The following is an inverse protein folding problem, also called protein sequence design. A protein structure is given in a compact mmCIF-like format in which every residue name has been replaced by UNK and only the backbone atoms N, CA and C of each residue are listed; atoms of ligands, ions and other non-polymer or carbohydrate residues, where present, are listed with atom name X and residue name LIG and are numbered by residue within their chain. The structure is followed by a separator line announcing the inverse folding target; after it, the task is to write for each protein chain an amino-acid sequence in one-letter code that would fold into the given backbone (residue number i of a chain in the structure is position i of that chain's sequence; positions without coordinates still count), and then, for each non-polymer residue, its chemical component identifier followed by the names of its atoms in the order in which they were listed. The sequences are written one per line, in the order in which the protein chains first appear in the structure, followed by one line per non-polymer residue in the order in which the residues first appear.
data_IF_355478936354
#
_entry.id   IF_355478936354
#
_cell.length_a   1.000
_cell.length_b   1.000
_cell.length_c   1.000
_cell.angle_alpha   90.00
_cell.angle_beta   90.00
_cell.angle_gamma   90.00
#
_symmetry.space_group_name_H-M   'P 1'
#
loop_
_entity.id
_entity.type
_entity.pdbx_description
1 polymer ?
#
# COMPACT_ATOMS: atom_id res chain seq x y z
N UNK A 1 -16.36 14.97 32.31
CA UNK A 1 -16.41 14.12 31.10
C UNK A 1 -15.21 13.64 30.90
N UNK A 2 -14.85 12.12 30.95
CA UNK A 2 -13.52 11.81 30.79
C UNK A 2 -13.76 10.66 29.16
N UNK A 3 -12.64 11.62 28.66
CA UNK A 3 -12.91 10.62 27.31
C UNK A 3 -11.52 9.46 27.53
N UNK A 4 -12.58 8.17 27.76
CA UNK A 4 -11.84 6.91 27.55
C UNK A 4 -10.84 6.54 26.05
N UNK A 5 -10.08 6.86 26.17
CA UNK A 5 -9.33 6.28 24.48
C UNK A 5 -9.05 4.84 24.84
N UNK A 6 -9.82 3.86 23.53
CA UNK A 6 -9.95 2.79 23.95
C UNK A 6 -8.85 2.74 22.99
N UNK A 7 -7.22 2.65 22.82
CA UNK A 7 -6.62 1.47 21.68
C UNK A 7 -6.93 0.63 21.90
N UNK A 8 -7.84 0.38 20.76
CA UNK A 8 -7.62 -1.21 20.76
C UNK A 8 -6.36 -1.76 19.49
N UNK A 9 -5.46 -2.06 19.91
CA UNK A 9 -4.58 -2.79 19.48
C UNK A 9 -5.07 -3.55 17.72
N UNK A 10 -3.79 -3.21 16.80
CA UNK A 10 -4.19 -3.35 15.41
C UNK A 10 -3.50 -5.25 15.42
N UNK A 11 -4.51 -5.81 15.11
CA UNK A 11 -4.30 -7.37 14.94
C UNK A 11 -4.00 -7.77 13.45
N UNK A 12 -3.08 -7.82 13.53
CA UNK A 12 -2.68 -8.53 11.67
C UNK A 12 -3.38 -9.92 11.83
N UNK A 13 -4.00 -9.82 10.76
CA UNK A 13 -4.48 -10.89 10.46
C UNK A 13 -3.43 -12.62 10.25
N UNK A 14 -3.02 -13.09 10.91
CA UNK A 14 -1.57 -14.30 10.53
C UNK A 14 -2.44 -14.97 9.06
N UNK A 15 -3.40 -15.52 9.83
CA UNK A 15 -4.25 -16.37 8.40
C UNK A 15 -3.90 -15.70 6.93
N UNK A 16 -3.41 -14.28 6.90
CA UNK A 16 -3.67 -13.81 5.13
C UNK A 16 -2.13 -13.90 5.54
N UNK A 17 -1.57 -14.16 4.27
CA UNK A 17 -0.22 -13.87 3.60
C UNK A 17 -0.03 -12.51 3.36
N UNK A 18 1.08 -11.85 3.67
CA UNK A 18 1.18 -10.19 3.42
C UNK A 18 0.56 -10.25 1.54
N UNK A 19 0.17 -9.29 1.07
CA UNK A 19 -0.07 -9.17 -0.83
C UNK A 19 1.15 -8.72 -0.39
N UNK A 20 2.06 -9.16 -1.66
CA UNK A 20 3.07 -8.76 -2.54
C UNK A 20 2.71 -7.69 -3.36
N UNK A 21 2.43 -6.06 -3.29
CA UNK A 21 2.20 -4.91 -4.40
C UNK A 21 3.41 -4.96 -5.49
N UNK A 22 3.43 -5.35 -6.99
CA UNK A 22 4.89 -5.40 -7.68
C UNK A 22 4.84 -3.72 -7.62
N UNK A 23 6.28 -3.00 -7.29
CA UNK A 23 6.40 -1.41 -7.50
C UNK A 23 6.79 -1.12 -8.94
N UNK A 24 6.46 -1.42 -9.63
CA UNK A 24 6.71 -1.19 -11.24
C UNK A 24 6.67 0.65 -11.80
N UNK A 25 7.53 0.83 -12.64
CA UNK A 25 7.31 2.43 -13.29
C UNK A 25 5.72 2.29 -13.75
N UNK A 26 5.15 1.49 -13.90
CA UNK A 26 3.29 1.27 -14.60
C UNK A 26 2.53 0.87 -13.13
N UNK A 27 1.01 1.17 -13.34
CA UNK A 27 0.13 1.23 -12.52
C UNK A 27 0.11 -0.15 -12.08
N UNK A 28 0.39 -0.77 -10.95
CA UNK A 28 0.20 -2.30 -11.19
C UNK A 28 -1.11 -2.32 -10.24
N UNK A 29 -2.37 -3.11 -10.15
CA UNK A 29 -3.51 -3.63 -9.15
C UNK A 29 -3.33 -4.87 -8.58
N UNK A 30 -3.99 -4.58 -7.45
CA UNK A 30 -3.96 -6.05 -6.64
C UNK A 30 -5.53 -6.01 -5.87
N UNK A 31 -6.20 -7.04 -6.02
CA UNK A 31 -7.51 -7.07 -5.67
C UNK A 31 -7.39 -7.49 -4.09
N UNK A 32 -8.03 -6.41 -3.05
CA UNK A 32 -8.24 -7.23 -1.53
C UNK A 32 -10.01 -7.66 -1.33
N UNK A 33 -9.54 -8.76 -0.68
CA UNK A 33 -10.39 -9.90 -0.74
C UNK A 33 -11.48 -9.36 0.13
N UNK A 34 -12.94 -9.98 0.76
CA UNK A 34 -13.83 -9.61 0.85
C UNK A 34 -13.57 -9.30 2.36
N UNK A 35 -13.46 -8.28 3.62
CA UNK A 35 -12.93 -8.04 4.86
C UNK A 35 -14.51 -8.47 5.79
N UNK A 36 -13.89 -9.04 6.05
CA UNK A 36 -15.62 -9.16 7.03
C UNK A 36 -16.11 -8.38 8.17
N UNK A 37 -15.19 -7.35 8.29
CA UNK A 37 -15.76 -6.27 9.47
C UNK A 37 -15.82 -4.80 9.13
N UNK A 38 -15.77 -4.32 7.86
CA UNK A 38 -15.81 -2.87 7.43
C UNK A 38 -14.69 -1.99 7.80
N UNK A 39 -14.23 -2.27 9.05
CA UNK A 39 -12.91 -1.31 9.22
C UNK A 39 -11.43 -1.77 9.14
N UNK A 40 -10.90 -1.32 7.73
CA UNK A 40 -10.09 -1.96 7.60
C UNK A 40 -8.97 -1.31 7.87
N UNK A 41 -7.84 -1.93 8.70
CA UNK A 41 -6.27 -1.24 8.73
C UNK A 41 -5.20 -2.09 8.00
N UNK A 42 -4.22 -1.74 7.57
CA UNK A 42 -3.80 -1.77 6.55
C UNK A 42 -2.06 -1.68 6.90
N UNK A 43 -1.17 -2.40 7.42
CA UNK A 43 0.48 -2.64 7.66
C UNK A 43 0.56 -2.15 6.24
N UNK A 44 1.75 -1.49 5.72
CA UNK A 44 2.71 -1.26 4.79
C UNK A 44 4.04 -1.32 5.17
N UNK A 45 4.84 -2.08 4.44
CA UNK A 45 6.59 -2.16 4.25
C UNK A 45 7.03 -2.21 3.17
N UNK A 46 7.88 -0.89 3.08
CA UNK A 46 8.57 -0.45 2.40
C UNK A 46 10.07 -1.06 2.24
N UNK A 47 10.45 -2.04 2.21
CA UNK A 47 11.98 -2.65 2.22
C UNK A 47 12.72 -2.22 1.32
N UNK A 48 12.23 -1.21 0.06
CA UNK A 48 13.09 -1.25 -1.00
C UNK A 48 13.76 0.23 -1.03
N UNK A 49 14.87 0.83 -1.96
CA UNK A 49 15.38 2.20 -1.80
C UNK A 49 14.91 2.77 -2.80
N UNK A 50 13.47 2.58 -2.52
CA UNK A 50 12.90 3.20 -3.81
C UNK A 50 10.84 4.15 -3.16
N UNK A 51 10.98 5.30 -3.75
CA UNK A 51 9.33 6.21 -3.53
C UNK A 51 8.56 4.99 -4.15
N UNK A 52 7.51 4.96 -3.22
CA UNK A 52 6.14 3.76 -3.58
C UNK A 52 4.68 4.55 -3.62
N UNK A 53 3.75 4.75 -4.43
CA UNK A 53 2.32 5.13 -4.06
C UNK A 53 1.84 4.22 -3.55
N UNK A 54 0.39 4.24 -3.64
CA UNK A 54 -0.71 3.63 -3.54
C UNK A 54 -2.02 4.46 -2.98
N UNK A 55 -2.87 4.22 -4.40
CA UNK A 55 -3.96 4.30 -3.84
C UNK A 55 -5.04 3.74 -4.33
N UNK A 56 -6.14 3.67 -3.04
CA UNK A 56 -7.19 2.73 -3.19
C UNK A 56 -8.38 3.00 -4.34
N UNK A 57 -8.63 1.75 -4.09
CA UNK A 57 -10.18 1.90 -5.33
C UNK A 57 -11.36 1.57 -4.23
N UNK A 58 -12.15 2.38 -4.45
CA UNK A 58 -13.45 2.49 -3.75
C UNK A 58 -14.06 1.59 -3.98
N UNK A 59 -15.28 0.88 -3.27
CA UNK A 59 -16.44 -0.30 -3.34
C UNK A 59 -17.10 0.24 -4.66
N UNK A 60 -17.80 -0.71 -4.96
CA UNK A 60 -18.37 -0.40 -6.10
C UNK A 60 -18.46 0.47 -7.56
N UNK A 61 -16.69 0.73 -7.20
CA UNK A 61 -15.94 1.31 -8.74
C UNK A 61 -16.35 0.60 -9.87
N UNK A 62 -16.50 0.45 -11.24
CA UNK A 62 -16.59 0.28 -11.96
C UNK A 62 -15.27 0.05 -12.53
N UNK A 63 -13.85 0.38 -12.51
CA UNK A 63 -12.58 0.23 -12.85
C UNK A 63 -11.90 0.38 -11.48
N UNK A 64 -10.57 0.03 -11.70
CA UNK A 64 -9.78 0.15 -10.74
C UNK A 64 -9.29 1.73 -10.73
N UNK A 65 -9.16 1.95 -9.63
CA UNK A 65 -8.19 3.50 -9.57
C UNK A 65 -6.50 3.35 -9.98
N UNK A 66 -6.36 4.51 -11.11
CA UNK A 66 -4.83 4.02 -11.39
C UNK A 66 -4.18 4.92 -10.32
N UNK A 67 -2.95 4.41 -9.78
CA UNK A 67 -1.91 5.53 -8.87
C UNK A 67 -1.31 5.85 -9.94
N UNK A 68 -1.02 7.09 -9.57
CA UNK A 68 -0.07 7.88 -10.82
C UNK A 68 1.15 8.83 -9.85
N UNK A 69 1.86 9.54 -10.26
CA UNK A 69 3.56 10.64 -10.08
C UNK A 69 2.06 11.20 -8.82
N UNK A 70 1.15 11.95 -8.91
CA UNK A 70 0.53 13.18 -7.90
C UNK A 70 -0.30 11.89 -6.83
N UNK A 71 -1.34 11.04 -7.66
CA UNK A 71 -2.12 10.75 -6.29
C UNK A 71 -1.92 9.56 -5.49
N UNK A 72 -2.57 9.73 -4.44
CA UNK A 72 -2.53 8.33 -2.93
C UNK A 72 -1.91 9.01 -2.06
N UNK A 73 -0.96 7.99 -1.72
CA UNK A 73 -0.11 8.59 0.02
C UNK A 73 1.31 7.82 -0.93
N UNK A 74 1.72 8.63 -0.61
CA UNK A 74 3.98 8.35 -1.26
C UNK A 74 4.31 7.51 0.15
N UNK A 75 5.11 6.90 0.32
CA UNK A 75 5.71 6.04 1.31
C UNK A 75 7.17 5.56 0.92
N UNK A 76 8.06 6.06 2.06
CA UNK A 76 9.68 6.53 1.24
C UNK A 76 10.63 4.96 1.73
N UNK A 77 11.14 4.89 0.99
CA UNK A 77 12.70 4.17 1.09
C UNK A 77 12.19 3.54 2.51
N UNK A 78 12.57 2.12 3.04
CA UNK A 78 12.33 1.77 4.65
C UNK A 78 11.56 2.21 5.25
N UNK A 79 10.33 2.62 4.46
CA UNK A 79 8.95 2.36 5.63
C UNK A 79 8.24 1.36 6.23
N UNK A 80 8.11 1.63 7.02
CA UNK A 80 6.89 0.83 7.95
C UNK A 80 5.86 1.49 8.95
N UNK A 81 4.39 1.17 8.53
CA UNK A 81 3.38 1.94 9.20
C UNK A 81 2.26 1.06 8.96
N UNK A 82 0.92 1.21 9.90
CA UNK A 82 0.05 1.08 10.08
C UNK A 82 -1.28 2.32 9.70
N UNK A 83 -2.17 2.00 8.94
CA UNK A 83 -3.01 3.27 8.42
C UNK A 83 -4.17 2.61 8.32
N UNK A 84 -5.41 3.08 9.04
CA UNK A 84 -6.83 2.92 8.81
C UNK A 84 -7.28 3.47 7.64
N UNK A 85 -8.34 2.65 7.18
CA UNK A 85 -8.57 2.99 5.51
C UNK A 85 -10.26 2.41 5.55
N UNK A 86 -10.91 2.87 4.60
CA UNK A 86 -12.10 2.42 4.04
C UNK A 86 -11.90 2.04 2.44
N UNK A 87 -10.60 1.25 2.03
CA UNK A 87 -10.79 0.95 0.97
C UNK A 87 -11.21 -0.86 0.32
N UNK A 88 -12.30 -1.09 0.20
CA UNK A 88 -12.75 -2.07 0.21
C UNK A 88 -12.84 -3.23 -1.10
N UNK A 89 -12.14 -2.62 -1.78
CA UNK A 89 -12.05 -3.62 -2.95
C UNK A 89 -10.93 -3.84 -3.86
N UNK A 90 -9.43 -2.81 -3.58
CA UNK A 90 -8.04 -2.77 -4.16
C UNK A 90 -7.55 -1.93 -3.92
N UNK A 91 -6.37 -2.15 -4.21
CA UNK A 91 -5.23 -1.33 -4.10
C UNK A 91 -4.35 -1.36 -5.70
N UNK A 92 -4.09 0.27 -6.25
CA UNK A 92 -3.00 0.18 -7.41
C UNK A 92 -1.49 0.65 -6.51
N UNK A 93 -0.63 0.66 -6.86
CA UNK A 93 0.89 0.64 -6.71
C UNK A 93 1.63 0.99 -8.16
N UNK A 94 2.64 2.10 -7.80
CA UNK A 94 3.50 2.79 -8.56
C UNK A 94 4.88 2.97 -8.22
N UNK A 95 6.04 2.99 -8.66
CA UNK A 95 7.21 3.62 -8.58
C UNK A 95 7.39 4.40 -8.61
N UNK A 96 8.10 5.88 -7.68
CA UNK A 96 8.22 6.81 -8.27
C UNK A 96 9.71 7.39 -8.15
N UNK A 97 10.38 8.02 -9.43
CA UNK A 97 11.59 8.42 -9.34
C UNK A 97 11.39 9.78 -8.66
N UNK A 98 12.20 9.87 -7.11
CA UNK A 98 12.76 11.10 -6.75
C UNK A 98 14.35 11.71 -6.79
N UNK A 99 14.61 12.62 -6.37
CA UNK A 99 15.90 13.02 -6.49
C UNK A 99 16.45 12.06 -5.31
N UNK A 100 18.11 11.46 -5.69
CA UNK A 100 18.80 10.52 -4.68
C UNK A 100 18.06 9.16 -4.98
N UNK A 101 16.89 9.15 -5.09
CA UNK A 101 16.34 7.68 -5.36
C UNK A 101 15.33 7.30 -6.73
N UNK A 102 16.52 6.97 -7.84
CA UNK A 102 15.87 6.76 -9.13
C UNK A 102 15.58 5.44 -9.24
N UNK A 103 14.49 4.85 -10.39
CA UNK A 103 14.06 3.69 -10.34
C UNK A 103 14.39 3.54 -11.76
N UNK A 104 15.07 4.12 -12.34
CA UNK A 104 15.83 3.34 -13.50
C UNK A 104 17.63 3.99 -13.63
N UNK A 105 17.88 2.65 -14.36
CA UNK A 105 19.71 3.36 -14.56
C UNK A 105 19.33 4.41 -15.49
N UNK A 106 20.78 4.65 -16.18
CA UNK A 106 21.28 5.63 -17.74
C UNK A 106 20.63 4.56 -18.52
N UNK A 107 20.93 3.22 -18.61
CA UNK A 107 20.08 3.03 -19.65
C UNK A 107 18.68 2.37 -19.63
N UNK A 108 17.97 3.09 -18.81
CA UNK A 108 16.64 2.74 -18.73
C UNK A 108 16.28 1.31 -18.43
N UNK A 109 16.85 0.98 -17.90
CA UNK A 109 16.79 -0.61 -16.91
C UNK A 109 16.25 -0.21 -15.83
N UNK A 110 15.25 -0.94 -15.04
CA UNK A 110 14.83 -0.83 -13.75
C UNK A 110 15.80 -0.81 -12.87
N UNK A 111 16.18 -0.22 -11.76
CA UNK A 111 17.00 -0.50 -11.04
C UNK A 111 16.77 -0.89 -9.71
N UNK A 112 15.34 -2.00 -9.59
CA UNK A 112 14.50 -2.12 -8.74
C UNK A 112 13.68 -3.53 -9.22
N UNK A 113 13.96 -4.63 -9.71
CA UNK A 113 12.93 -5.07 -10.78
C UNK A 113 12.00 -6.03 -9.82
N UNK A 114 12.54 -6.39 -8.67
CA UNK A 114 12.29 -7.58 -7.41
C UNK A 114 11.14 -6.37 -6.28
N UNK A 115 11.46 -4.77 -7.05
CA UNK A 115 10.55 -3.92 -5.91
C UNK A 115 8.94 -4.29 -5.24
N UNK A 116 8.58 -4.43 -4.44
CA UNK A 116 7.65 -4.71 -3.74
C UNK A 116 6.91 -4.36 -2.90
N UNK A 117 6.47 -3.64 -2.70
CA UNK A 117 4.99 -3.16 -1.10
C UNK A 117 4.77 -4.50 -0.41
N UNK A 118 5.09 -5.15 0.80
CA UNK A 118 4.10 -5.74 1.67
C UNK A 118 2.87 -5.07 2.21
N UNK A 119 1.86 -5.81 2.44
CA UNK A 119 0.90 -5.03 2.62
C UNK A 119 -0.11 -5.90 3.66
N UNK A 120 -0.53 -5.95 4.85
CA UNK A 120 -1.08 -6.24 6.03
C UNK A 120 -2.03 -6.40 6.01
N UNK A 121 -2.86 -7.13 6.40
CA UNK A 121 -4.35 -6.80 6.76
C UNK A 121 -4.49 -7.23 8.21
N UNK A 122 -5.57 -6.44 8.74
CA UNK A 122 -6.13 -6.71 10.52
C UNK A 122 -7.56 -5.52 10.31
N UNK A 123 -8.11 -5.97 11.56
CA UNK A 123 -9.09 -5.47 12.36
C UNK A 123 -8.49 -4.70 13.11
N UNK A 124 -8.49 -3.14 13.07
CA UNK A 124 -8.96 -2.55 14.15
C UNK A 124 -10.02 -2.79 14.87
N UNK A 125 -9.92 -3.40 16.41
CA UNK A 125 -11.47 -3.44 16.71
C UNK A 125 -11.54 -2.36 17.81
#
# INVERSE_FOLDING_TARGET
MSIQIKNAPFRRNLAVSPIMVPAIDTASYVLLGALPNGVTSFGVVNSYPIWIRLLGTPMGATEPAKANEHDGWLFPPGHFGIYSTQFPMGLSCIAVTRPNFPTYDDSGALLYPDAALELFYGSGA
#
